data_IF_602010019363
#
_entry.id   IF_602010019363
#
_cell.length_a   1.000
_cell.length_b   1.000
_cell.length_c   1.000
_cell.angle_alpha   90.00
_cell.angle_beta   90.00
_cell.angle_gamma   90.00
#
_symmetry.space_group_name_H-M   'P 1'
#
loop_
_entity.id
_entity.type
_entity.pdbx_description
1 polymer ?
#
# COMPACT_ATOMS: atom_id res chain seq x y z
N UNK A 1 -3.68 -15.38 24.92
CA UNK A 1 -4.07 -14.14 23.83
C UNK A 1 -3.67 -14.61 22.25
N UNK A 2 -5.06 -15.55 21.75
CA UNK A 2 -5.16 -15.81 20.50
C UNK A 2 -5.06 -14.44 19.48
N UNK A 3 -4.05 -14.11 19.08
CA UNK A 3 -4.65 -13.57 17.67
C UNK A 3 -5.23 -13.97 16.70
N UNK A 4 -6.43 -13.15 15.93
CA UNK A 4 -7.20 -13.70 15.22
C UNK A 4 -6.77 -13.36 14.01
N UNK A 5 -5.93 -14.55 13.62
CA UNK A 5 -5.50 -14.49 11.88
C UNK A 5 -6.14 -14.96 11.32
N UNK A 6 -6.31 -14.61 10.68
CA UNK A 6 -7.18 -14.78 8.82
C UNK A 6 -5.97 -15.22 7.65
N UNK A 7 -6.33 -15.87 6.77
CA UNK A 7 -5.80 -16.06 5.71
C UNK A 7 -6.61 -15.04 4.86
N UNK A 8 -5.96 -14.26 4.07
CA UNK A 8 -6.12 -13.39 2.92
C UNK A 8 -5.20 -13.65 1.79
N UNK A 9 -6.12 -13.34 0.65
CA UNK A 9 -5.62 -13.97 -0.68
C UNK A 9 -5.24 -12.19 -1.21
N UNK A 10 -4.24 -12.08 -1.23
CA UNK A 10 -3.55 -11.06 -2.78
C UNK A 10 -3.77 -11.40 -3.66
N UNK A 11 -4.16 -10.80 -4.56
CA UNK A 11 -3.86 -10.83 -6.41
C UNK A 11 -4.14 -9.52 -6.76
N UNK A 12 -2.95 -9.72 -7.98
CA UNK A 12 -3.20 -8.57 -9.06
C UNK A 12 -3.44 -8.74 -10.48
N UNK A 13 -3.63 -8.19 -11.51
CA UNK A 13 -4.52 -7.86 -12.88
C UNK A 13 -3.53 -8.60 -13.42
N UNK A 14 -1.84 -9.32 -13.49
CA UNK A 14 -0.81 -9.44 -14.00
C UNK A 14 -0.82 -10.55 -13.87
N UNK A 15 -1.83 -11.40 -12.76
CA UNK A 15 -1.91 -12.96 -12.36
C UNK A 15 -1.16 -13.35 -11.18
N UNK A 16 -0.95 -12.49 -10.33
CA UNK A 16 0.16 -12.94 -9.02
C UNK A 16 -0.75 -13.12 -8.09
N UNK A 17 -1.12 -14.42 -7.59
CA UNK A 17 -1.48 -14.68 -6.37
C UNK A 17 -1.19 -14.98 -5.09
N UNK A 18 -1.33 -14.87 -3.95
CA UNK A 18 -0.47 -14.99 -3.20
C UNK A 18 -1.64 -14.75 -1.45
N UNK A 19 -1.05 -15.82 -0.89
CA UNK A 19 -2.32 -16.92 0.46
C UNK A 19 -1.25 -16.04 1.63
N UNK A 20 -1.79 -14.98 2.59
CA UNK A 20 -0.91 -14.18 3.59
C UNK A 20 -1.56 -14.33 4.77
N UNK A 21 -1.21 -14.61 5.96
CA UNK A 21 -2.04 -15.27 6.97
C UNK A 21 -1.77 -13.92 7.80
N UNK A 22 -2.59 -12.83 8.36
CA UNK A 22 -2.33 -11.91 9.41
C UNK A 22 -3.59 -11.41 10.14
N UNK A 23 -3.70 -10.31 10.63
CA UNK A 23 -4.57 -9.96 11.57
C UNK A 23 -5.67 -9.30 10.76
N UNK A 24 -4.75 -8.00 9.24
CA UNK A 24 -5.82 -7.37 9.05
C UNK A 24 -5.15 -7.39 7.50
N UNK A 25 -5.83 -7.05 6.79
CA UNK A 25 -5.80 -6.99 4.60
C UNK A 25 -5.15 -6.35 4.42
N UNK A 26 -4.49 -4.77 5.36
CA UNK A 26 -3.66 -4.08 4.78
C UNK A 26 -1.82 -4.55 5.28
N UNK A 27 -1.87 -5.71 6.45
CA UNK A 27 -0.66 -5.88 6.66
C UNK A 27 -0.51 -7.16 5.54
N UNK A 28 -1.21 -7.84 5.47
CA UNK A 28 -1.14 -9.08 3.94
C UNK A 28 -0.91 -8.07 2.78
N UNK A 29 -1.47 -7.05 2.45
CA UNK A 29 -1.23 -6.36 1.34
C UNK A 29 0.29 -6.04 1.46
N UNK A 30 0.57 -5.18 2.59
CA UNK A 30 1.90 -4.62 2.77
C UNK A 30 3.29 -5.33 2.88
N UNK A 31 2.82 -6.94 3.09
CA UNK A 31 3.90 -8.12 3.04
C UNK A 31 4.07 -7.96 2.11
N UNK A 32 3.23 -8.47 0.97
CA UNK A 32 3.65 -8.74 -0.48
C UNK A 32 4.03 -7.87 -1.34
N UNK A 33 3.65 -6.16 -1.23
CA UNK A 33 3.91 -5.45 -1.56
C UNK A 33 5.66 -5.12 -1.06
N UNK A 34 5.64 -5.40 0.09
CA UNK A 34 7.60 -5.26 0.35
C UNK A 34 8.25 -6.09 -0.63
N UNK A 35 8.23 -7.39 -0.96
CA UNK A 35 8.20 -8.26 -1.95
C UNK A 35 8.70 -7.63 -3.72
N UNK A 36 7.87 -6.99 -3.82
CA UNK A 36 7.44 -6.30 -5.15
C UNK A 36 7.58 -5.27 -5.32
N UNK A 37 8.10 -4.22 -4.49
CA UNK A 37 8.53 -2.46 -4.47
C UNK A 37 9.50 -2.16 -3.66
N UNK A 38 9.96 -1.16 -4.19
CA UNK A 38 10.84 -0.54 -3.49
C UNK A 38 10.41 1.06 -3.50
N UNK A 39 10.65 1.53 -1.99
CA UNK A 39 10.19 2.91 -1.43
C UNK A 39 11.26 3.58 -1.25
N UNK A 40 11.49 4.78 -2.13
CA UNK A 40 12.50 5.32 -1.58
C UNK A 40 11.93 6.95 -1.91
N UNK A 41 12.36 7.95 -1.21
CA UNK A 41 12.61 9.48 -1.02
C UNK A 41 12.95 9.85 -2.80
N UNK A 42 12.13 10.08 -3.96
CA UNK A 42 12.74 10.86 -4.84
C UNK A 42 13.48 11.80 -4.58
N UNK A 43 14.59 11.83 -5.46
CA UNK A 43 15.77 13.65 -5.44
C UNK A 43 14.88 14.17 -6.09
N UNK A 44 15.18 15.76 -6.12
CA UNK A 44 14.74 16.55 -7.13
C UNK A 44 15.45 16.39 -8.53
N UNK A 45 16.45 15.91 -8.56
CA UNK A 45 16.71 15.29 -10.45
C UNK A 45 15.67 14.13 -10.98
N UNK A 46 15.20 13.42 -10.12
CA UNK A 46 14.74 12.25 -10.26
C UNK A 46 13.21 12.62 -10.56
N UNK A 47 12.60 13.55 -10.11
CA UNK A 47 11.35 14.39 -9.94
C UNK A 47 10.92 14.82 -11.28
N UNK A 48 12.48 15.74 -11.07
CA UNK A 48 12.50 16.36 -12.43
C UNK A 48 12.32 15.74 -14.07
N UNK A 49 13.14 14.22 -13.84
CA UNK A 49 13.53 13.79 -14.99
C UNK A 49 11.95 12.73 -15.56
N UNK A 50 11.52 12.07 -14.70
CA UNK A 50 10.48 11.74 -14.28
C UNK A 50 9.15 12.00 -15.27
N UNK A 51 8.86 13.21 -14.58
CA UNK A 51 8.23 14.22 -14.91
C UNK A 51 7.99 14.70 -16.43
N UNK A 52 9.69 15.03 -17.42
CA UNK A 52 9.78 15.35 -18.63
C UNK A 52 9.33 13.99 -19.14
N UNK A 53 9.45 12.71 -18.48
CA UNK A 53 8.62 11.76 -19.39
C UNK A 53 7.54 11.27 -19.06
N UNK A 54 6.47 11.83 -18.60
CA UNK A 54 4.85 12.08 -18.40
C UNK A 54 4.39 10.96 -17.05
N UNK A 55 5.36 10.90 -16.46
CA UNK A 55 4.84 10.35 -15.16
C UNK A 55 4.88 11.28 -14.17
N UNK A 56 3.54 11.75 -13.89
CA UNK A 56 3.09 12.91 -12.95
C UNK A 56 3.67 12.04 -11.47
N UNK A 57 3.68 13.43 -10.43
CA UNK A 57 2.95 13.35 -9.42
C UNK A 57 2.15 12.84 -9.02
N UNK A 58 1.63 11.94 -8.15
CA UNK A 58 0.39 11.52 -7.68
C UNK A 58 -0.18 11.95 -6.16
N UNK A 59 -1.17 12.40 -5.77
CA UNK A 59 -1.39 12.65 -3.98
C UNK A 59 -2.47 11.63 -3.35
N UNK A 60 -2.32 10.86 -2.90
CA UNK A 60 -3.18 9.75 -1.48
C UNK A 60 -3.73 11.17 -0.97
N UNK A 61 -5.37 11.06 -1.03
CA UNK A 61 -6.50 11.20 0.01
C UNK A 61 -6.23 10.93 1.37
N UNK A 62 -6.13 11.41 2.26
CA UNK A 62 -6.71 11.35 3.71
C UNK A 62 -7.97 10.75 3.57
N UNK A 63 -8.20 9.46 3.81
CA UNK A 63 -9.06 9.31 4.02
C UNK A 63 -9.30 9.46 5.87
N UNK A 64 -10.15 10.32 5.90
CA UNK A 64 -10.26 11.72 7.30
C UNK A 64 -11.37 10.27 8.13
N UNK A 65 -10.18 10.03 9.05
CA UNK A 65 -11.66 9.05 9.62
C UNK A 65 -12.66 10.05 10.75
N UNK A 66 -13.82 9.76 10.66
CA UNK A 66 -14.61 10.77 11.44
C UNK A 66 -14.90 10.18 13.01
N UNK A 67 -14.21 11.48 13.73
CA UNK A 67 -14.66 10.99 15.03
C UNK A 67 -15.40 11.51 15.57
N UNK A 68 -16.39 10.04 16.05
CA UNK A 68 -17.76 10.46 16.59
C UNK A 68 -17.70 11.12 17.57
N UNK A 69 -18.94 12.32 17.67
CA UNK A 69 -19.08 13.46 18.70
C UNK A 69 -18.92 12.51 19.63
N UNK A 70 -18.24 13.04 21.43
CA UNK A 70 -18.45 12.83 22.19
C UNK A 70 -19.41 13.59 22.92
N UNK A 71 -20.94 12.96 23.23
CA UNK A 71 -22.08 13.40 24.17
C UNK A 71 -21.53 13.34 25.44
#
# INVERSE_FOLDING_TARGET
MASNNRIYLVSNDAGMARLVRATHPSHALRHVAQDSFTVTVASQDECIELTLKGIPVETIKAEQMDLPDAD
#
